data_IF_402786437063
#
_entry.id   IF_402786437063
#
_cell.length_a   1.000
_cell.length_b   1.000
_cell.length_c   1.000
_cell.angle_alpha   90.00
_cell.angle_beta   90.00
_cell.angle_gamma   90.00
#
_symmetry.space_group_name_H-M   'P 1'
#
loop_
_entity.id
_entity.type
_entity.pdbx_description
1 polymer ?
#
# COMPACT_ATOMS: atom_id res chain seq x y z
N UNK A 1 13.85 -9.62 -0.69
CA UNK A 1 13.13 -8.60 0.58
C UNK A 1 12.98 -9.78 1.62
N UNK A 2 12.72 -9.23 2.44
CA UNK A 2 12.87 -9.75 4.02
C UNK A 2 11.59 -9.87 4.89
N UNK A 3 11.20 -10.61 5.00
CA UNK A 3 10.08 -10.75 5.98
C UNK A 3 10.39 -10.39 7.33
N UNK A 4 9.84 -9.04 7.72
CA UNK A 4 9.71 -8.38 9.23
C UNK A 4 8.95 -9.03 10.05
N UNK A 5 9.23 -10.05 11.14
CA UNK A 5 7.99 -11.31 11.71
C UNK A 5 8.22 -10.29 12.92
N UNK A 6 7.06 -10.50 13.67
CA UNK A 6 7.02 -9.88 15.20
C UNK A 6 6.90 -8.54 15.28
N UNK A 7 6.56 -7.40 14.39
CA UNK A 7 6.06 -6.11 14.24
C UNK A 7 4.79 -5.51 14.24
N UNK A 8 3.88 -5.52 15.46
CA UNK A 8 2.81 -5.05 15.93
C UNK A 8 2.37 -3.67 14.34
N UNK A 9 1.64 -3.89 13.59
CA UNK A 9 1.08 -2.83 12.74
C UNK A 9 0.19 -2.00 13.45
N UNK A 10 0.22 -1.88 14.78
CA UNK A 10 -0.78 -0.71 15.37
C UNK A 10 -0.11 0.64 15.36
N UNK A 11 -1.26 1.40 14.99
CA UNK A 11 -1.14 3.00 15.01
C UNK A 11 -1.99 3.59 16.08
N UNK A 12 -1.94 4.77 16.31
CA UNK A 12 -3.21 5.82 17.05
C UNK A 12 -4.41 6.01 16.33
N UNK A 13 -5.35 5.26 17.23
CA UNK A 13 -7.09 5.59 16.86
C UNK A 13 -7.18 6.93 15.96
N UNK A 14 -6.84 7.92 17.00
CA UNK A 14 -6.76 9.12 15.79
C UNK A 14 -6.15 9.56 15.07
N UNK A 15 -4.70 8.94 14.28
CA UNK A 15 -4.01 9.45 13.26
C UNK A 15 -5.18 9.57 12.23
N UNK A 16 -4.65 10.71 11.52
CA UNK A 16 -5.50 10.84 10.29
C UNK A 16 -5.02 9.67 9.27
N UNK A 17 -5.96 8.88 8.42
CA UNK A 17 -5.59 8.07 7.41
C UNK A 17 -4.34 7.98 6.29
N UNK A 18 -4.07 8.93 5.99
CA UNK A 18 -2.96 9.69 5.16
C UNK A 18 -1.77 9.51 5.48
N UNK A 19 -1.29 9.55 6.84
CA UNK A 19 -0.54 9.51 7.96
C UNK A 19 0.12 8.25 8.19
N UNK A 20 -1.16 7.32 7.85
CA UNK A 20 -1.26 5.42 8.66
C UNK A 20 0.72 5.20 8.09
N UNK A 21 0.26 5.09 6.81
CA UNK A 21 1.47 4.51 5.87
C UNK A 21 2.49 4.71 6.25
N UNK A 22 2.96 6.00 6.54
CA UNK A 22 4.12 6.43 6.87
C UNK A 22 5.09 6.02 8.23
N UNK A 23 3.59 5.74 8.89
CA UNK A 23 4.05 5.89 10.36
C UNK A 23 4.44 4.23 10.42
N UNK A 24 3.66 3.36 9.63
CA UNK A 24 4.01 1.89 9.83
C UNK A 24 4.93 1.38 8.95
N UNK A 25 5.54 2.34 8.16
CA UNK A 25 6.71 1.95 7.29
C UNK A 25 8.13 2.24 8.22
N UNK A 26 7.59 3.46 9.09
CA UNK A 26 8.75 3.65 10.38
C UNK A 26 8.74 2.59 11.43
N UNK A 27 7.91 2.13 11.82
CA UNK A 27 7.35 0.95 12.84
C UNK A 27 8.32 -0.22 12.43
N UNK A 28 7.78 -0.48 10.99
CA UNK A 28 9.00 -1.55 10.56
C UNK A 28 10.25 -1.42 10.14
N UNK A 29 10.80 -0.32 9.73
CA UNK A 29 12.15 -0.05 9.75
C UNK A 29 12.57 0.30 11.15
N UNK A 30 11.96 0.63 12.24
CA UNK A 30 12.45 0.36 13.49
C UNK A 30 12.64 -0.90 14.35
N UNK A 31 11.53 -1.85 13.49
CA UNK A 31 11.55 -2.99 14.21
C UNK A 31 12.69 -4.02 13.54
N UNK A 32 13.47 -3.63 12.29
CA UNK A 32 14.62 -4.21 12.01
C UNK A 32 15.86 -3.55 12.21
N UNK A 33 15.88 -2.30 12.30
CA UNK A 33 16.96 -1.75 12.38
C UNK A 33 18.25 -2.31 12.64
N UNK A 34 18.35 -2.72 14.26
CA UNK A 34 19.39 -3.00 14.32
C UNK A 34 20.07 -4.46 14.54
N UNK A 35 18.76 -4.69 13.14
CA UNK A 35 19.83 -6.59 12.26
C UNK A 35 20.56 -5.92 11.13
N UNK A 36 20.51 -4.48 11.00
CA UNK A 36 21.47 -4.35 9.75
C UNK A 36 22.48 -4.17 10.00
N UNK A 37 24.09 -4.85 9.12
CA UNK A 37 24.98 -4.20 8.76
C UNK A 37 25.38 -2.93 8.58
N UNK A 38 26.96 -2.65 9.05
CA UNK A 38 27.29 -1.42 8.52
C UNK A 38 27.44 -1.03 7.20
N UNK A 39 27.23 -1.41 6.16
CA UNK A 39 27.23 -1.31 5.09
C UNK A 39 25.83 -1.90 3.65
N UNK A 40 24.58 -1.95 4.85
CA UNK A 40 23.24 -2.07 4.38
C UNK A 40 22.19 -1.34 4.42
N UNK A 41 21.75 -0.83 3.37
CA UNK A 41 20.59 -0.27 3.34
C UNK A 41 18.99 -0.80 3.73
N UNK A 42 18.01 -0.26 4.46
CA UNK A 42 16.81 -1.13 4.41
C UNK A 42 15.97 -0.06 4.18
N UNK A 43 15.03 -0.46 3.08
CA UNK A 43 13.71 0.42 3.09
C UNK A 43 12.79 -0.70 2.96
N UNK A 44 11.83 0.11 4.08
CA UNK A 44 10.64 -0.55 4.83
C UNK A 44 9.20 0.11 3.33
N UNK A 45 8.18 -0.24 3.37
CA UNK A 45 6.94 0.37 3.14
C UNK A 45 5.86 0.07 3.09
N UNK A 46 4.62 0.75 3.98
CA UNK A 46 3.31 0.10 3.78
C UNK A 46 2.41 1.32 2.86
N UNK A 47 1.13 -0.01 2.83
CA UNK A 47 0.28 1.19 1.59
C UNK A 47 -1.08 0.42 2.36
N UNK A 48 -2.05 1.66 2.00
CA UNK A 48 -3.31 1.60 2.60
C UNK A 48 -4.13 2.09 1.22
N UNK A 49 -5.20 1.34 0.88
CA UNK A 49 -6.53 2.07 0.51
C UNK A 49 -7.47 2.87 1.00
N UNK A 50 -7.48 4.08 0.83
CA UNK A 50 -8.48 4.85 1.36
C UNK A 50 -9.94 5.39 0.84
N UNK A 51 -11.19 4.97 0.93
CA UNK A 51 -11.92 5.22 0.22
C UNK A 51 -13.24 5.85 1.42
N UNK A 52 -14.17 7.08 1.00
CA UNK A 52 -14.89 7.67 2.12
C UNK A 52 -14.10 7.64 3.41
N UNK A 53 -12.89 8.63 3.32
CA UNK A 53 -12.10 8.95 4.52
C UNK A 53 -11.82 7.50 5.52
N UNK A 54 -12.10 5.83 5.23
CA UNK A 54 -11.69 5.00 5.62
C UNK A 54 -10.91 4.53 5.47
N UNK A 55 -10.33 3.71 6.24
CA UNK A 55 -8.99 2.58 5.82
C UNK A 55 -9.68 1.47 5.19
N UNK A 56 -9.48 0.97 3.71
CA UNK A 56 -9.65 -0.68 3.55
C UNK A 56 -8.26 -1.17 3.86
N UNK A 57 -8.26 -2.16 4.84
CA UNK A 57 -7.29 -3.25 5.29
C UNK A 57 -6.94 -3.89 4.23
N UNK A 58 -6.67 -5.13 4.43
CA UNK A 58 -6.30 -7.02 4.00
C UNK A 58 -8.07 -7.25 3.90
N UNK A 59 -9.02 -8.13 3.39
CA UNK A 59 -10.01 -8.20 3.56
C UNK A 59 -9.10 -9.25 4.02
N UNK A 60 -10.09 -10.46 5.31
CA UNK A 60 -9.79 -11.43 6.23
C UNK A 60 -10.90 -12.75 5.32
N UNK A 61 -11.54 -12.54 4.25
CA UNK A 61 -12.98 -13.71 3.82
C UNK A 61 -13.06 -13.05 2.56
N UNK A 62 -13.41 -13.94 1.49
CA UNK A 62 -13.41 -14.05 0.54
C UNK A 62 -14.56 -12.66 -0.11
N UNK A 63 -15.44 -12.72 0.87
CA UNK A 63 -16.54 -12.41 1.55
C UNK A 63 -16.58 -10.73 1.53
N UNK A 64 -15.70 -10.28 2.72
CA UNK A 64 -15.51 -9.41 2.74
C UNK A 64 -14.30 -8.66 1.64
N UNK A 65 -13.28 -9.40 1.34
CA UNK A 65 -12.63 -9.24 -0.50
C UNK A 65 -13.93 -8.23 -1.28
N UNK A 66 -15.16 -9.08 -1.62
CA UNK A 66 -16.29 -8.88 -2.80
C UNK A 66 -16.92 -7.70 -2.24
N UNK A 67 -17.21 -7.34 -1.01
CA UNK A 67 -17.95 -6.04 -0.26
C UNK A 67 -16.77 -4.81 -0.49
N UNK A 68 -15.24 -4.98 -0.56
CA UNK A 68 -14.69 -4.15 -0.72
C UNK A 68 -14.42 -4.00 -1.98
N UNK A 69 -14.53 -4.86 -2.78
CA UNK A 69 -14.75 -4.37 -4.50
C UNK A 69 -15.70 -3.27 -4.73
N UNK A 70 -16.74 -4.15 -4.23
CA UNK A 70 -18.38 -3.40 -4.54
C UNK A 70 -18.64 -2.08 -4.07
N UNK A 71 -17.74 -1.91 -3.06
CA UNK A 71 -17.72 -0.60 -2.10
C UNK A 71 -16.66 0.90 -2.87
N UNK A 72 -15.68 0.17 -4.01
CA UNK A 72 -14.47 0.96 -4.83
C UNK A 72 -15.44 1.06 -6.38
N UNK A 73 -16.00 -0.26 -6.68
CA UNK A 73 -17.01 0.42 -7.74
C UNK A 73 -17.54 1.72 -8.44
N UNK A 74 -17.11 1.90 -9.54
CA UNK A 74 -17.99 3.27 -10.07
C UNK A 74 -17.60 4.76 -8.98
N UNK A 75 -16.06 4.51 -8.24
CA UNK A 75 -15.56 5.53 -7.46
C UNK A 75 -14.36 5.47 -7.33
N UNK A 76 -13.77 7.06 -7.51
CA UNK A 76 -12.33 6.89 -6.98
C UNK A 76 -11.99 7.26 -5.59
N UNK A 77 -10.82 6.22 -5.14
CA UNK A 77 -10.67 6.47 -3.91
C UNK A 77 -8.80 6.34 -3.78
N UNK A 78 -8.11 6.84 -2.66
CA UNK A 78 -7.08 7.10 -2.63
C UNK A 78 -6.09 5.89 -1.89
N UNK A 79 -4.91 6.16 -2.57
CA UNK A 79 -3.91 4.99 -2.43
C UNK A 79 -2.90 5.50 -2.17
N UNK A 80 -2.69 5.28 -0.89
CA UNK A 80 -1.58 5.97 -0.09
C UNK A 80 -0.29 4.66 0.72
N UNK A 81 1.30 5.38 -0.18
CA UNK A 81 2.54 4.58 0.36
C UNK A 81 3.07 5.20 1.44
N UNK A 82 3.50 4.78 2.21
CA UNK A 82 4.75 5.41 3.07
C UNK A 82 5.61 4.84 2.90
N UNK A 83 7.23 5.52 2.74
CA UNK A 83 8.08 4.64 2.78
C UNK A 83 9.08 4.97 3.90
N UNK A 84 10.02 4.48 4.28
CA UNK A 84 11.15 4.68 5.10
C UNK A 84 12.25 4.18 4.66
N UNK A 85 13.43 4.88 4.29
CA UNK A 85 14.55 4.75 3.88
C UNK A 85 15.65 4.74 4.74
N UNK A 86 16.80 3.97 5.28
CA UNK A 86 17.96 4.37 6.62
C UNK A 86 18.97 3.50 6.56
N UNK A 87 20.14 3.38 7.33
CA UNK A 87 21.01 2.74 7.95
C UNK A 87 20.90 2.49 9.29
N UNK A 88 21.63 2.11 9.98
CA UNK A 88 21.66 2.29 11.31
C UNK A 88 21.89 3.62 11.86
N UNK A 89 22.51 4.15 11.41
CA UNK A 89 22.68 5.55 11.77
C UNK A 89 21.72 6.66 11.16
N UNK A 90 20.82 7.02 10.25
CA UNK A 90 20.37 8.06 9.93
C UNK A 90 19.30 7.25 8.63
N UNK A 91 18.66 7.77 9.07
CA UNK A 91 16.71 7.34 8.03
C UNK A 91 15.95 8.71 7.25
N UNK A 92 15.38 8.52 6.44
CA UNK A 92 14.37 9.58 5.65
C UNK A 92 13.04 8.89 5.66
N UNK A 93 11.83 9.50 5.87
CA UNK A 93 10.75 8.63 5.66
C UNK A 93 10.24 9.71 5.30
N UNK A 94 9.05 9.23 3.81
CA UNK A 94 8.11 10.00 3.25
C UNK A 94 6.67 9.36 2.92
N UNK A 95 5.98 9.74 2.02
CA UNK A 95 4.73 8.98 1.93
C UNK A 95 4.87 9.90 -0.21
N UNK A 96 3.65 8.55 -0.71
CA UNK A 96 2.97 8.91 -1.79
C UNK A 96 1.98 8.47 -1.56
N UNK A 97 1.02 9.55 -2.84
CA UNK A 97 -0.65 9.16 -2.84
C UNK A 97 -0.72 9.13 -4.00
N UNK A 98 -1.72 8.54 -4.64
CA UNK A 98 -2.65 8.30 -5.78
C UNK A 98 -4.01 8.02 -5.86
N UNK A 99 -4.57 8.56 -7.01
CA UNK A 99 -5.95 8.62 -6.91
C UNK A 99 -6.15 7.46 -8.45
N UNK A 100 -7.31 6.40 -7.55
CA UNK A 100 -7.40 5.61 -8.77
C UNK A 100 -9.25 5.66 -8.68
N UNK A 101 -9.50 5.54 -10.03
CA UNK A 101 -11.10 5.34 -10.46
C UNK A 101 -11.17 4.30 -11.18
N UNK A 102 -12.34 3.47 -10.12
CA UNK A 102 -12.65 2.58 -10.99
C UNK A 102 -14.20 2.66 -11.52
N UNK A 103 -14.18 2.01 -12.67
CA UNK A 103 -15.49 1.76 -13.59
C UNK A 103 -16.60 0.76 -13.10
N UNK A 104 -17.49 0.59 -13.35
CA UNK A 104 -18.71 -0.02 -12.82
C UNK A 104 -17.88 -1.76 -12.98
N UNK A 105 -18.12 -2.94 -12.01
CA UNK A 105 -18.06 -4.01 -11.68
C UNK A 105 -19.01 -4.61 -11.42
N UNK A 106 -19.48 -6.20 -12.38
CA UNK A 106 -20.50 -7.03 -12.24
C UNK A 106 -20.15 -7.69 -10.63
N UNK A 107 -21.18 -8.23 -9.89
CA UNK A 107 -20.79 -9.12 -9.26
C UNK A 107 -20.51 -10.65 -9.60
N UNK A 108 -20.80 -10.72 -10.94
CA UNK A 108 -19.64 -11.99 -11.00
C UNK A 108 -18.53 -11.52 -11.49
N UNK A 109 -18.18 -10.50 -12.05
CA UNK A 109 -16.91 -10.00 -12.53
C UNK A 109 -15.60 -10.00 -10.92
N UNK A 110 -16.80 -9.41 -9.96
CA UNK A 110 -15.77 -9.07 -8.24
C UNK A 110 -15.96 -10.86 -8.21
N UNK A 111 -16.82 -11.82 -8.02
CA UNK A 111 -16.70 -13.12 -7.87
C UNK A 111 -16.10 -13.52 -8.37
N UNK A 112 -15.45 -13.64 -9.53
CA UNK A 112 -14.78 -14.46 -10.46
C UNK A 112 -13.00 -13.86 -10.33
N UNK A 113 -12.63 -12.72 -9.88
CA UNK A 113 -11.77 -12.38 -9.59
C UNK A 113 -11.36 -12.85 -8.12
N UNK A 114 -12.01 -12.73 -6.95
CA UNK A 114 -11.97 -13.19 -5.75
C UNK A 114 -11.61 -14.46 -5.69
N UNK A 115 -12.64 -15.33 -6.63
CA UNK A 115 -12.27 -16.53 -6.50
C UNK A 115 -10.88 -17.23 -7.34
N UNK A 116 -10.17 -16.30 -8.41
CA UNK A 116 -8.83 -17.01 -9.19
C UNK A 116 -8.09 -16.20 -8.57
N UNK A 117 -8.05 -14.88 -7.84
CA UNK A 117 -6.64 -14.16 -7.56
C UNK A 117 -6.50 -14.30 -6.30
N UNK A 118 -7.79 -14.42 -5.31
CA UNK A 118 -7.58 -14.79 -3.64
C UNK A 118 -6.52 -13.22 -3.22
N UNK A 119 -7.10 -12.31 -3.37
CA UNK A 119 -6.61 -10.66 -3.17
C UNK A 119 -6.53 -10.73 -1.59
N UNK A 120 -6.76 -12.03 -0.58
CA UNK A 120 -6.49 -11.39 0.96
C UNK A 120 -5.36 -10.91 1.09
N UNK A 121 -4.61 -10.80 0.59
CA UNK A 121 -3.35 -9.92 1.37
C UNK A 121 -2.94 -8.95 0.36
N UNK A 122 -4.27 -8.26 -0.04
CA UNK A 122 -4.12 -6.78 -0.93
C UNK A 122 -4.85 -5.97 0.24
N UNK A 123 -4.09 -4.47 0.78
CA UNK A 123 -5.09 -3.34 1.06
C UNK A 123 -6.80 -3.22 -0.18
N UNK A 124 -7.31 -3.01 0.27
CA UNK A 124 -8.76 -3.05 -0.60
C UNK A 124 -9.04 -3.82 -1.43
N UNK A 125 -8.38 -5.32 -1.30
CA UNK A 125 -8.94 -6.53 -1.28
C UNK A 125 -8.40 -6.55 -3.24
N UNK A 126 -7.22 -5.70 -3.50
CA UNK A 126 -6.85 -5.87 -5.45
C UNK A 126 -5.39 -5.80 -5.62
N UNK A 127 -4.99 -5.95 -6.77
CA UNK A 127 -3.53 -5.52 -7.42
C UNK A 127 -4.12 -4.93 -8.36
N UNK A 128 -3.51 -3.95 -8.51
CA UNK A 128 -3.26 -3.07 -9.72
C UNK A 128 -2.76 -3.75 -11.33
N UNK A 129 -1.82 -4.73 -10.66
CA UNK A 129 -1.27 -5.55 -11.64
C UNK A 129 -1.97 -7.07 -12.11
N UNK A 130 -2.60 -6.88 -11.73
CA UNK A 130 -3.90 -8.30 -11.72
C UNK A 130 -4.75 -8.26 -12.75
N UNK A 131 -5.51 -9.38 -13.21
CA UNK A 131 -7.10 -8.83 -14.09
C UNK A 131 -7.57 -7.84 -13.91
N UNK A 132 -8.14 -7.49 -12.99
CA UNK A 132 -8.82 -6.20 -12.06
C UNK A 132 -8.52 -5.20 -12.28
N UNK A 133 -6.82 -4.82 -12.68
CA UNK A 133 -6.66 -3.63 -13.21
C UNK A 133 -6.54 -3.18 -14.36
N UNK A 134 -6.49 -4.22 -15.40
CA UNK A 134 -7.09 -4.06 -17.13
C UNK A 134 -8.92 -3.86 -17.09
N UNK A 135 -9.68 -4.63 -16.04
CA UNK A 135 -10.89 -4.47 -16.80
C UNK A 135 -11.80 -3.41 -16.00
N UNK A 136 -11.53 -3.22 -14.62
CA UNK A 136 -11.96 -2.32 -13.81
C UNK A 136 -11.34 -0.52 -13.46
N UNK A 137 -10.27 -0.40 -13.89
CA UNK A 137 -9.73 1.07 -13.76
C UNK A 137 -9.49 1.96 -14.73
N UNK A 138 -10.60 3.24 -15.05
CA UNK A 138 -10.47 3.56 -15.79
C UNK A 138 -9.33 4.70 -15.80
N UNK A 139 -8.59 4.86 -14.78
CA UNK A 139 -7.90 5.92 -14.67
C UNK A 139 -7.27 6.10 -12.89
N UNK A 140 -5.72 6.59 -13.02
CA UNK A 140 -4.85 6.58 -12.54
C UNK A 140 -4.16 8.17 -12.45
N UNK A 141 -4.57 8.95 -11.17
CA UNK A 141 -4.22 10.29 -10.93
C UNK A 141 -2.83 10.38 -10.09
N UNK A 142 -1.88 9.90 -10.17
CA UNK A 142 -0.61 9.61 -9.92
C UNK A 142 0.52 8.28 -9.81
N UNK A 143 0.98 7.84 -9.28
CA UNK A 143 1.97 6.67 -9.54
C UNK A 143 1.29 5.07 -9.54
N UNK A 144 1.28 4.36 -11.04
CA UNK A 144 1.33 3.32 -10.88
C UNK A 144 1.92 2.88 -9.71
N UNK A 145 3.39 2.77 -9.84
CA UNK A 145 3.88 2.10 -8.92
C UNK A 145 3.40 2.18 -7.51
N UNK A 146 3.53 3.45 -7.35
CA UNK A 146 2.43 3.87 -6.08
C UNK A 146 1.49 2.62 -5.63
N UNK A 147 0.74 2.45 -6.32
CA UNK A 147 -0.63 1.63 -6.25
C UNK A 147 -0.13 0.62 -5.55
N UNK A 148 0.67 -0.19 -6.85
CA UNK A 148 1.38 -1.79 -6.39
C UNK A 148 2.18 -1.45 -5.06
N UNK A 149 2.66 -0.52 -4.50
CA UNK A 149 2.66 -0.53 -3.27
C UNK A 149 4.45 0.09 -2.94
N UNK A 150 5.21 0.58 -3.79
CA UNK A 150 6.17 1.29 -3.89
C UNK A 150 6.26 2.58 -4.78
N UNK A 151 6.03 3.43 -4.40
CA UNK A 151 6.40 4.62 -5.18
C UNK A 151 7.97 4.82 -5.57
N UNK A 152 8.25 4.08 -6.69
CA UNK A 152 9.73 3.97 -7.50
C UNK A 152 10.31 5.45 -7.21
N UNK A 153 9.47 6.05 -8.49
CA UNK A 153 9.79 7.50 -9.04
C UNK A 153 10.50 8.14 -7.55
N UNK A 154 9.52 8.58 -6.43
CA UNK A 154 10.11 8.78 -5.66
C UNK A 154 11.17 8.50 -4.66
N UNK A 155 11.17 7.28 -4.41
CA UNK A 155 12.23 6.42 -3.97
C UNK A 155 13.12 6.69 -4.61
N UNK A 156 13.56 6.36 -5.76
CA UNK A 156 14.97 7.36 -6.60
C UNK A 156 15.04 8.44 -6.20
N UNK A 157 14.51 9.40 -6.09
CA UNK A 157 14.78 10.46 -5.90
C UNK A 157 14.98 10.97 -4.61
N UNK A 158 14.30 10.09 -3.59
CA UNK A 158 15.26 10.39 -1.62
C UNK A 158 16.29 9.07 -1.28
N UNK A 159 16.02 8.63 -2.22
CA UNK A 159 17.88 7.49 -2.49
C UNK A 159 18.74 8.45 -2.85
N UNK A 160 18.61 9.35 -4.05
CA UNK A 160 19.60 10.14 -4.27
C UNK A 160 20.09 11.08 -3.72
N UNK A 161 19.18 12.16 -3.01
CA UNK A 161 19.40 12.91 -2.04
C UNK A 161 20.01 12.21 -0.58
N UNK A 162 20.23 10.69 -0.29
CA UNK A 162 20.20 10.06 0.91
C UNK A 162 21.74 9.82 0.86
N UNK A 163 22.19 9.04 -0.57
CA UNK A 163 23.63 8.75 -0.69
C UNK A 163 24.35 9.85 -1.29
N UNK A 164 24.15 10.92 -1.88
CA UNK A 164 25.21 11.83 -2.49
C UNK A 164 24.67 13.11 -1.88
#
# INVERSE_FOLDING_TARGET
VVNIEGVKEVYPADMLPVNVPQYLSALKFNGYKNQLKENELLITADTIVINDHRILGKPKTAQEAQHMLSSLANRTHEVVTGVTVGTTERQINFSASSQVTFGALSDEEIAYYVANFHPLDKAGAYGIQEWIGCVAIEGIRGSFYNVMGLPTYRLYRELRRFLF
#
